data_IF_123020336964
#
_entry.id   IF_123020336964
#
_cell.length_a   1.000
_cell.length_b   1.000
_cell.length_c   1.000
_cell.angle_alpha   90.00
_cell.angle_beta   90.00
_cell.angle_gamma   90.00
#
_symmetry.space_group_name_H-M   'P 1'
#
loop_
_entity.id
_entity.type
_entity.pdbx_description
1 polymer ?
#
# COMPACT_ATOMS: atom_id res chain seq x y z
N UNK A 1 -7.16 96.90 2.24
CA UNK A 1 -7.10 96.25 1.00
C UNK A 1 -7.36 94.52 1.20
N UNK A 2 -8.52 93.79 0.49
CA UNK A 2 -8.89 92.82 1.07
C UNK A 2 -8.08 91.76 1.92
N UNK A 3 -8.33 90.71 3.11
CA UNK A 3 -8.94 89.65 2.92
C UNK A 3 -8.21 88.36 2.19
N UNK A 4 -7.52 87.05 2.90
CA UNK A 4 -8.55 86.14 4.15
C UNK A 4 -7.99 85.94 5.51
N UNK A 5 -8.72 85.21 6.51
CA UNK A 5 -9.44 84.43 6.64
C UNK A 5 -8.22 83.01 7.28
N UNK A 6 -8.83 82.31 7.91
CA UNK A 6 -8.96 81.26 9.00
C UNK A 6 -8.11 79.56 8.34
N UNK A 7 -7.28 78.88 8.69
CA UNK A 7 -7.71 77.64 9.58
C UNK A 7 -6.94 76.90 10.21
N UNK A 8 -6.97 76.65 11.51
CA UNK A 8 -6.42 75.07 12.11
C UNK A 8 -6.48 73.98 11.31
N UNK A 9 -5.26 73.18 11.03
CA UNK A 9 -5.42 71.69 11.04
C UNK A 9 -4.49 70.77 11.71
N UNK A 10 -5.53 70.12 12.79
CA UNK A 10 -4.56 69.11 13.58
C UNK A 10 -4.12 68.22 12.54
N UNK A 11 -2.82 67.79 12.76
CA UNK A 11 -2.27 66.78 12.26
C UNK A 11 -2.75 65.61 13.02
N UNK A 12 -3.71 64.88 12.97
CA UNK A 12 -4.46 63.76 12.72
C UNK A 12 -3.48 62.62 12.46
N UNK A 13 -2.24 61.90 12.76
CA UNK A 13 -1.30 61.27 12.07
C UNK A 13 -3.06 59.62 11.99
N UNK A 14 -3.30 59.37 11.06
CA UNK A 14 -3.61 58.14 11.03
C UNK A 14 -2.99 56.53 11.44
N UNK A 15 -2.35 56.42 11.97
CA UNK A 15 -1.71 55.18 12.37
C UNK A 15 -2.15 54.11 11.49
N UNK A 16 -1.93 53.67 10.27
CA UNK A 16 -2.43 52.20 9.34
C UNK A 16 -2.20 51.34 10.47
N UNK A 17 -2.84 50.99 11.23
CA UNK A 17 -2.34 49.58 11.46
C UNK A 17 -2.84 48.67 10.88
N UNK A 18 -1.85 48.32 9.40
CA UNK A 18 -1.64 46.99 9.05
C UNK A 18 -1.53 45.68 9.81
N UNK A 19 -2.75 45.34 9.86
CA UNK A 19 -2.97 43.95 10.85
C UNK A 19 -2.52 43.11 9.86
N UNK A 20 -1.04 42.82 9.75
CA UNK A 20 -0.53 41.82 9.49
C UNK A 20 -1.24 40.28 10.24
N UNK A 21 -2.36 40.21 9.66
CA UNK A 21 -2.86 38.52 10.31
C UNK A 21 -1.75 37.93 9.28
N UNK A 22 -0.65 37.61 10.11
CA UNK A 22 -0.21 35.88 9.63
C UNK A 22 -1.12 34.58 9.76
N UNK A 23 -2.04 34.97 8.66
CA UNK A 23 -2.45 33.61 8.55
C UNK A 23 -1.21 32.70 8.01
N UNK A 24 -1.29 31.98 9.44
CA UNK A 24 -0.44 30.75 9.12
C UNK A 24 -0.75 30.01 7.75
N UNK A 25 0.25 30.11 6.70
CA UNK A 25 -0.23 29.43 4.97
C UNK A 25 0.18 28.12 5.52
N UNK A 26 -1.46 27.27 4.35
CA UNK A 26 -1.19 25.78 4.73
C UNK A 26 -0.33 25.30 3.91
N UNK A 27 0.40 23.96 4.50
CA UNK A 27 1.57 23.45 4.10
C UNK A 27 1.30 22.08 4.35
N UNK A 28 2.57 21.38 3.75
CA UNK A 28 2.61 19.72 3.92
C UNK A 28 3.86 19.48 4.75
N UNK A 29 3.49 19.20 5.91
CA UNK A 29 4.29 18.62 7.16
C UNK A 29 4.94 17.21 6.58
N UNK A 30 4.53 16.70 5.84
CA UNK A 30 4.70 15.10 5.82
C UNK A 30 4.42 14.36 4.57
N UNK A 31 5.17 13.67 3.69
CA UNK A 31 4.63 12.54 3.25
C UNK A 31 5.61 11.31 3.38
N UNK A 32 4.89 10.21 3.36
CA UNK A 32 5.34 9.02 3.76
C UNK A 32 4.99 7.51 2.70
N UNK A 33 5.77 7.40 2.58
CA UNK A 33 5.86 6.08 1.39
C UNK A 33 6.19 4.62 2.14
N UNK A 34 5.38 3.33 1.89
CA UNK A 34 5.51 2.68 2.63
C UNK A 34 4.91 1.37 1.39
N UNK A 35 5.34 0.12 1.02
CA UNK A 35 5.45 -1.10 0.72
C UNK A 35 3.49 -1.10 1.22
N UNK A 36 2.70 -1.82 0.51
CA UNK A 36 1.43 -2.14 1.51
C UNK A 36 1.23 -3.37 2.19
N UNK A 37 2.07 -4.37 1.92
CA UNK A 37 2.30 -6.05 2.21
C UNK A 37 2.84 -6.23 3.40
N UNK A 38 4.85 -4.81 3.64
CA UNK A 38 5.16 -5.07 4.91
C UNK A 38 4.66 -3.89 5.82
N UNK A 39 3.99 -2.75 5.27
CA UNK A 39 3.66 -1.49 5.92
C UNK A 39 5.02 -0.67 6.14
N UNK A 40 6.01 -1.37 5.71
CA UNK A 40 7.57 -0.11 6.15
C UNK A 40 8.10 0.46 4.65
N UNK A 41 8.87 0.85 4.91
CA UNK A 41 10.01 1.15 3.76
C UNK A 41 10.92 0.33 3.22
N UNK A 42 10.37 -0.94 3.44
CA UNK A 42 11.24 -2.09 2.52
C UNK A 42 10.24 -2.67 1.65
N UNK A 43 10.67 -2.93 0.55
CA UNK A 43 9.65 -3.85 -0.81
C UNK A 43 10.50 -4.98 -0.92
N UNK A 44 10.10 -6.07 -1.01
CA UNK A 44 10.28 -7.55 -1.23
C UNK A 44 9.70 -7.67 -2.83
N UNK A 45 9.09 -7.21 -3.46
CA UNK A 45 8.77 -7.08 -4.80
C UNK A 45 8.16 -5.92 -5.47
N UNK A 46 8.84 -5.04 -6.28
CA UNK A 46 8.87 -4.42 -6.97
C UNK A 46 7.28 -4.12 -7.77
N UNK A 47 6.53 -5.37 -7.81
CA UNK A 47 5.21 -4.76 -8.57
C UNK A 47 3.96 -4.92 -7.75
N UNK A 48 4.84 -4.91 -5.89
CA UNK A 48 3.62 -4.26 -5.21
C UNK A 48 2.81 -3.03 -4.92
N UNK A 49 1.44 -2.89 -4.87
CA UNK A 49 1.36 -1.55 -4.25
C UNK A 49 1.73 -0.95 -3.11
N UNK A 50 2.25 0.37 -3.34
CA UNK A 50 2.60 1.43 -2.38
C UNK A 50 1.75 2.22 -1.89
N UNK A 51 2.06 2.26 -0.43
CA UNK A 51 0.86 3.28 0.57
C UNK A 51 1.64 5.00 0.06
N UNK A 52 1.18 5.70 -0.48
CA UNK A 52 1.37 6.78 0.01
C UNK A 52 0.61 7.75 0.84
N UNK A 53 0.86 8.24 2.00
CA UNK A 53 0.72 8.80 2.85
C UNK A 53 0.86 10.31 3.11
N UNK A 54 0.34 11.14 2.98
CA UNK A 54 0.33 12.84 2.82
C UNK A 54 -0.22 13.67 4.42
N UNK A 55 0.36 14.30 5.40
CA UNK A 55 -0.25 15.27 6.05
C UNK A 55 0.20 16.97 5.96
N UNK A 56 -0.87 17.06 6.36
CA UNK A 56 -1.23 18.65 6.09
C UNK A 56 -1.53 19.34 7.47
N UNK A 57 -0.75 20.51 7.49
CA UNK A 57 -1.37 21.82 8.27
C UNK A 57 -2.63 22.53 7.26
N UNK A 58 -3.64 22.55 7.82
CA UNK A 58 -4.28 23.68 6.89
C UNK A 58 -4.90 24.76 8.09
N UNK A 59 -4.76 25.59 7.85
CA UNK A 59 -4.92 27.08 8.62
C UNK A 59 -6.30 27.59 8.22
N UNK A 60 -6.73 28.42 9.32
CA UNK A 60 -8.18 28.84 9.75
C UNK A 60 -8.37 29.50 8.34
N UNK A 61 -9.75 29.50 7.67
CA UNK A 61 -10.09 30.16 6.82
C UNK A 61 -9.17 30.37 5.38
N UNK A 62 -8.07 28.88 5.06
CA UNK A 62 -7.55 28.22 4.04
C UNK A 62 -8.63 28.08 2.84
N UNK A 63 -8.43 28.65 1.63
CA UNK A 63 -9.34 28.96 0.58
C UNK A 63 -8.81 28.75 -1.30
N UNK A 64 -6.78 29.12 -0.83
CA UNK A 64 -6.50 28.25 -2.07
C UNK A 64 -6.07 26.61 -1.97
N UNK A 65 -6.00 26.51 -3.62
CA UNK A 65 -5.10 24.94 -3.37
C UNK A 65 -3.79 24.54 -3.47
N UNK A 66 -3.26 23.66 -2.78
CA UNK A 66 -2.31 23.34 -2.65
C UNK A 66 -2.14 22.22 -3.64
N UNK A 67 -0.99 21.92 -3.57
CA UNK A 67 0.02 20.73 -4.70
C UNK A 67 1.46 20.06 -4.15
N UNK A 68 0.85 18.59 -4.56
CA UNK A 68 2.24 18.08 -4.33
C UNK A 68 2.32 17.27 -5.67
N UNK A 69 3.54 16.65 -6.04
CA UNK A 69 4.15 16.15 -6.99
C UNK A 69 4.29 15.01 -6.26
N UNK A 70 3.97 13.90 -6.94
CA UNK A 70 4.10 12.31 -7.12
C UNK A 70 5.41 12.12 -8.29
N UNK A 71 6.63 11.16 -7.87
CA UNK A 71 7.38 10.68 -8.51
C UNK A 71 6.75 10.08 -9.63
N UNK A 72 7.38 9.82 -11.35
CA UNK A 72 6.70 9.78 -12.40
C UNK A 72 6.39 7.96 -12.71
N UNK A 73 7.58 7.89 -11.73
CA UNK A 73 7.35 6.07 -11.65
C UNK A 73 6.57 5.04 -11.09
N UNK A 74 5.66 6.35 -10.49
CA UNK A 74 4.23 5.55 -9.63
C UNK A 74 2.89 5.52 -11.07
N UNK A 75 2.76 4.44 -10.93
CA UNK A 75 1.23 4.28 -11.82
C UNK A 75 0.06 4.15 -10.67
N UNK A 76 -1.00 3.49 -11.34
CA UNK A 76 -2.48 3.11 -10.98
C UNK A 76 -2.63 4.34 -9.94
N UNK A 77 -2.93 5.70 -10.03
CA UNK A 77 -3.16 6.47 -9.05
C UNK A 77 -4.80 6.64 -8.99
N UNK A 78 -4.94 6.95 -8.32
CA UNK A 78 -6.60 6.99 -7.67
C UNK A 78 -7.42 8.32 -9.07
N UNK A 79 -7.84 7.67 -10.03
CA UNK A 79 -8.46 8.57 -11.24
C UNK A 79 -9.88 9.82 -10.59
N UNK A 80 -10.35 8.92 -9.39
CA UNK A 80 -11.78 9.87 -8.46
C UNK A 80 -11.04 10.72 -7.64
N UNK A 81 -11.73 11.71 -7.31
CA UNK A 81 -11.72 13.17 -6.40
C UNK A 81 -12.00 11.98 -4.66
N UNK A 82 -11.30 12.11 -3.79
CA UNK A 82 -11.33 11.72 -2.61
C UNK A 82 -11.33 12.61 -1.76
N UNK A 83 -11.85 12.62 -0.06
CA UNK A 83 -11.84 13.16 1.02
C UNK A 83 -10.91 13.37 1.70
N UNK A 84 -10.06 14.60 2.15
CA UNK A 84 -9.25 14.67 2.67
C UNK A 84 -9.34 15.13 4.40
N UNK A 85 -8.93 14.19 5.16
CA UNK A 85 -9.65 13.65 6.28
C UNK A 85 -9.04 14.63 7.52
N UNK A 86 -9.41 15.10 8.66
CA UNK A 86 -9.55 15.21 10.28
C UNK A 86 -10.07 14.20 10.81
N UNK A 87 -10.31 13.90 11.75
CA UNK A 87 -10.36 13.04 13.07
C UNK A 87 -12.04 12.31 12.34
N UNK A 88 -11.54 11.36 10.89
CA UNK A 88 -12.52 11.02 10.60
C UNK A 88 -13.96 12.45 9.68
N UNK A 89 -13.62 13.00 10.04
CA UNK A 89 -14.55 14.14 9.35
C UNK A 89 -13.57 14.69 7.90
N UNK A 90 -14.56 14.74 6.69
CA UNK A 90 -13.84 15.65 5.59
C UNK A 90 -13.71 17.18 5.83
N UNK A 91 -12.19 17.44 5.70
CA UNK A 91 -12.17 18.79 5.27
C UNK A 91 -11.21 20.07 4.28
N UNK A 92 -11.67 18.67 3.04
CA UNK A 92 -11.00 18.97 2.06
C UNK A 92 -11.42 18.06 0.93
N UNK A 93 -11.42 18.36 -0.92
CA UNK A 93 -11.13 16.96 -1.53
C UNK A 93 -9.75 16.90 -1.83
N UNK A 94 -9.41 15.91 -2.80
CA UNK A 94 -8.26 15.58 -2.96
C UNK A 94 -8.98 14.86 -4.23
N UNK A 95 -7.72 15.39 -5.53
CA UNK A 95 -7.66 14.69 -6.78
C UNK A 95 -6.00 14.67 -7.28
N UNK A 96 -6.12 14.05 -8.35
CA UNK A 96 -4.43 13.57 -8.58
C UNK A 96 -4.91 13.38 -10.31
N UNK A 97 -4.42 14.30 -10.77
CA UNK A 97 -4.17 14.05 -12.65
C UNK A 97 -3.45 13.18 -12.93
N UNK A 98 -3.17 13.26 -13.97
CA UNK A 98 -2.10 12.32 -15.04
C UNK A 98 -1.09 12.73 -15.11
N UNK A 99 -0.66 14.31 -14.88
CA UNK A 99 0.53 14.93 -14.80
C UNK A 99 1.18 14.03 -13.52
N UNK A 100 0.75 13.29 -12.74
CA UNK A 100 0.93 13.42 -11.40
C UNK A 100 1.47 14.23 -9.93
N UNK A 101 0.35 15.22 -10.48
CA UNK A 101 0.10 15.99 -9.79
C UNK A 101 -0.99 16.06 -8.89
N UNK A 102 -1.00 15.84 -7.09
CA UNK A 102 -2.09 15.88 -6.07
C UNK A 102 -2.36 17.46 -6.12
N UNK A 103 -3.41 17.76 -6.50
CA UNK A 103 -4.49 18.87 -6.17
C UNK A 103 -5.21 18.75 -4.53
N UNK A 104 -4.99 19.73 -3.63
CA UNK A 104 -6.09 19.66 -2.59
C UNK A 104 -6.52 20.91 -2.48
N UNK A 105 -8.21 20.46 -2.38
CA UNK A 105 -8.98 21.81 -2.74
C UNK A 105 -10.10 22.17 -1.11
N UNK A 106 -9.89 23.16 -0.65
CA UNK A 106 -11.15 23.70 -0.14
C UNK A 106 -12.37 24.50 -0.39
N UNK A 107 -13.34 23.34 -0.94
CA UNK A 107 -14.72 23.94 -1.03
C UNK A 107 -15.56 25.08 0.26
N UNK A 108 -15.27 24.44 1.37
CA UNK A 108 -15.72 25.17 2.38
C UNK A 108 -14.15 25.33 3.36
N UNK A 109 -13.73 26.57 3.39
CA UNK A 109 -12.91 27.02 4.64
C UNK A 109 -12.96 26.43 5.90
N UNK A 110 -12.24 26.28 6.48
CA UNK A 110 -11.85 25.14 7.69
C UNK A 110 -12.10 26.23 8.49
N UNK A 111 -12.53 26.58 9.47
CA UNK A 111 -12.79 27.62 10.98
C UNK A 111 -12.27 27.22 11.86
N UNK A 112 -11.03 26.34 11.79
CA UNK A 112 -10.19 26.41 12.72
C UNK A 112 -9.07 25.82 11.77
N UNK A 113 -7.56 26.05 12.59
CA UNK A 113 -6.62 25.08 11.99
C UNK A 113 -6.61 23.61 12.38
N UNK A 114 -6.19 23.12 11.52
CA UNK A 114 -6.21 21.18 11.48
C UNK A 114 -5.24 20.58 11.18
N UNK A 115 -4.88 19.90 11.70
CA UNK A 115 -3.66 18.77 10.61
C UNK A 115 -4.63 17.84 10.17
N UNK A 116 -4.82 17.53 8.89
CA UNK A 116 -5.34 16.83 7.83
C UNK A 116 -4.35 15.36 7.28
N UNK A 117 -5.02 14.54 6.79
CA UNK A 117 -4.36 13.40 6.28
C UNK A 117 -5.04 13.13 5.07
N UNK A 118 -4.00 12.80 4.06
CA UNK A 118 -4.29 12.12 2.77
C UNK A 118 -4.07 11.04 2.39
N UNK A 119 -4.42 9.84 1.89
CA UNK A 119 -3.78 8.54 1.52
C UNK A 119 -4.53 7.92 0.53
N UNK A 120 -3.46 7.30 -0.40
CA UNK A 120 -3.72 6.39 -1.52
C UNK A 120 -2.71 5.48 -1.83
N UNK A 121 -2.76 4.34 -2.86
CA UNK A 121 -2.27 3.46 -3.16
C UNK A 121 -1.72 3.80 -5.18
N UNK A 122 -0.35 3.69 -4.73
CA UNK A 122 0.29 3.44 -5.85
C UNK A 122 1.32 2.35 -6.62
N UNK A 123 1.13 1.87 -7.82
CA UNK A 123 2.53 0.85 -8.30
C UNK A 123 3.21 1.52 -8.75
N UNK A 124 4.52 1.32 -9.03
CA UNK A 124 5.55 1.50 -9.99
C UNK A 124 4.91 1.09 -11.34
N UNK A 125 5.49 1.57 -12.38
CA UNK A 125 5.43 1.41 -13.99
C UNK A 125 5.70 0.25 -14.10
N UNK A 126 5.36 -0.35 -14.74
CA UNK A 126 5.89 -1.84 -15.38
C UNK A 126 6.66 -2.25 -15.66
N UNK A 127 7.52 -1.16 -16.45
CA UNK A 127 8.39 -1.20 -16.99
C UNK A 127 9.81 -0.67 -16.04
N UNK A 128 9.42 0.46 -14.95
CA UNK A 128 10.00 0.57 -13.89
C UNK A 128 10.58 -0.17 -13.20
N UNK A 129 9.25 -1.07 -12.76
CA UNK A 129 9.66 -1.91 -11.93
C UNK A 129 10.08 -3.74 -12.58
N UNK A 130 10.11 -3.88 -13.85
CA UNK A 130 10.76 -4.98 -14.26
C UNK A 130 12.53 -4.12 -14.39
N UNK A 131 12.62 -3.12 -14.89
CA UNK A 131 14.27 -2.55 -14.59
C UNK A 131 14.87 -2.88 -13.33
N UNK A 132 14.36 -3.36 -12.39
CA UNK A 132 15.03 -3.50 -11.25
C UNK A 132 15.10 -5.27 -11.16
N UNK A 133 16.89 -4.90 -11.70
CA UNK A 133 17.08 -6.33 -12.19
C UNK A 133 18.41 -7.04 -10.41
N UNK A 134 18.11 -5.79 -9.62
CA UNK A 134 18.99 -6.66 -7.91
C UNK A 134 18.50 -5.49 -7.32
N UNK A 135 18.24 -5.99 -5.93
CA UNK A 135 18.32 -5.35 -4.48
C UNK A 135 18.81 -3.85 -4.51
N UNK A 136 17.97 -3.21 -4.36
CA UNK A 136 18.71 -1.51 -4.17
C UNK A 136 17.56 -0.34 -3.25
N UNK A 137 18.31 0.79 -2.87
CA UNK A 137 17.76 1.54 -2.66
C UNK A 137 17.32 2.49 -3.45
N UNK A 138 16.09 2.93 -3.41
CA UNK A 138 15.75 4.14 -4.49
C UNK A 138 14.97 5.43 -3.58
N UNK A 139 15.57 6.56 -4.31
CA UNK A 139 14.75 7.77 -3.78
C UNK A 139 13.79 8.55 -4.32
N UNK A 140 12.57 8.59 -3.67
CA UNK A 140 11.46 8.74 -4.52
C UNK A 140 11.13 10.38 -3.72
N UNK A 141 11.42 11.81 -4.56
CA UNK A 141 11.00 13.11 -3.90
C UNK A 141 9.70 13.89 -4.50
N UNK A 142 9.12 13.83 -3.63
CA UNK A 142 8.06 14.26 -3.48
C UNK A 142 8.33 16.01 -3.69
N UNK A 143 7.33 16.85 -4.30
CA UNK A 143 7.88 18.45 -4.27
C UNK A 143 6.55 19.33 -4.29
N UNK A 144 6.10 20.08 -2.83
CA UNK A 144 5.14 20.98 -2.76
C UNK A 144 5.03 21.91 -3.45
N UNK A 145 3.87 23.06 -3.89
CA UNK A 145 3.80 23.70 -4.24
C UNK A 145 4.56 25.11 -3.37
N UNK A 146 4.24 25.15 -2.05
CA UNK A 146 4.71 25.74 -1.13
C UNK A 146 6.56 25.86 -0.75
N UNK A 147 7.05 24.77 -1.45
CA UNK A 147 8.05 24.64 -1.69
C UNK A 147 9.10 23.61 -0.76
N UNK A 148 8.28 22.58 0.18
CA UNK A 148 9.00 21.40 0.77
C UNK A 148 9.14 20.62 0.10
N UNK A 149 10.30 19.66 0.27
CA UNK A 149 10.82 18.43 -0.27
C UNK A 149 10.96 17.42 0.40
N UNK A 150 10.08 16.70 0.18
CA UNK A 150 10.06 15.40 0.86
C UNK A 150 11.07 13.91 -0.18
N UNK A 151 12.08 13.39 0.29
CA UNK A 151 12.55 12.29 0.21
C UNK A 151 12.35 11.35 1.06
N UNK A 152 11.97 10.34 0.34
CA UNK A 152 11.90 8.68 0.65
C UNK A 152 12.36 7.88 0.35
N UNK A 153 13.18 7.09 0.86
CA UNK A 153 13.52 6.04 1.01
C UNK A 153 13.01 4.79 0.92
N UNK A 154 13.27 4.13 -0.35
CA UNK A 154 12.81 2.46 -0.35
C UNK A 154 13.64 1.50 -0.92
N UNK A 155 13.99 0.74 0.50
CA UNK A 155 14.69 -0.35 0.20
C UNK A 155 13.45 -1.39 -0.23
N UNK A 156 14.33 -1.36 -1.30
CA UNK A 156 14.28 -3.19 -2.31
C UNK A 156 15.22 -4.53 -1.77
N UNK A 157 14.49 -4.82 -1.40
CA UNK A 157 15.51 -6.25 -0.85
C UNK A 157 14.96 -7.54 -1.20
N UNK A 158 15.86 -8.61 -1.20
CA UNK A 158 15.53 -9.89 -1.64
C UNK A 158 14.32 -10.87 -0.79
N UNK A 159 13.33 -11.86 -1.30
CA UNK A 159 12.55 -12.47 -0.21
C UNK A 159 13.90 -13.33 0.72
N UNK A 160 13.20 -13.04 1.94
CA UNK A 160 14.24 -14.56 2.76
C UNK A 160 14.20 -16.00 2.19
N UNK A 161 15.15 -16.71 2.03
CA UNK A 161 15.57 -17.73 1.46
C UNK A 161 15.17 -19.06 2.89
N UNK A 162 15.21 -18.60 4.03
CA UNK A 162 15.24 -19.31 5.09
C UNK A 162 13.52 -19.07 6.11
N UNK A 163 12.91 -18.19 5.60
CA UNK A 163 11.48 -18.03 5.72
C UNK A 163 10.48 -18.19 4.87
N UNK A 164 8.86 -18.73 5.85
CA UNK A 164 7.81 -19.15 4.70
C UNK A 164 7.59 -17.57 4.00
N UNK A 165 7.35 -18.22 2.81
CA UNK A 165 6.88 -16.60 2.21
C UNK A 165 5.19 -17.09 1.34
N UNK A 166 4.44 -15.95 1.79
CA UNK A 166 2.87 -16.42 1.00
C UNK A 166 2.65 -15.03 0.24
N UNK A 167 2.61 -15.44 -1.70
CA UNK A 167 2.12 -14.88 -2.29
C UNK A 167 0.77 -15.11 -2.39
N UNK A 168 -0.15 -14.09 -3.51
CA UNK A 168 -1.64 -13.77 -3.35
C UNK A 168 -2.20 -13.07 -3.96
N UNK A 169 -3.09 -13.48 -4.85
CA UNK A 169 -4.13 -12.39 -5.89
C UNK A 169 -5.35 -13.06 -6.26
N UNK A 170 -5.65 -12.26 -7.28
CA UNK A 170 -7.28 -12.87 -7.90
C UNK A 170 -7.14 -12.65 -9.11
N UNK A 171 -8.18 -13.94 -9.81
CA UNK A 171 -8.48 -12.94 -11.37
C UNK A 171 -9.72 -12.78 -11.31
N UNK A 172 -9.81 -11.42 -11.73
CA UNK A 172 -10.87 -10.35 -11.67
C UNK A 172 -11.85 -11.30 -12.51
N UNK A 173 -11.86 -11.99 -13.82
CA UNK A 173 -12.39 -12.37 -14.90
C UNK A 173 -13.83 -13.88 -14.03
N UNK A 174 -13.56 -14.21 -12.97
CA UNK A 174 -14.04 -15.35 -12.55
C UNK A 174 -13.67 -15.25 -10.99
N UNK A 175 -13.29 -14.33 -10.50
CA UNK A 175 -13.29 -14.45 -8.66
C UNK A 175 -12.48 -15.42 -8.07
N UNK A 176 -11.65 -15.95 -9.06
CA UNK A 176 -11.07 -17.18 -8.16
C UNK A 176 -9.14 -16.62 -7.48
N UNK A 177 -9.46 -16.37 -6.33
CA UNK A 177 -8.51 -16.18 -5.54
C UNK A 177 -6.91 -17.53 -5.81
N UNK A 178 -5.74 -17.15 -6.18
CA UNK A 178 -4.74 -17.78 -6.10
C UNK A 178 -3.72 -17.37 -4.94
N UNK A 179 -3.02 -18.64 -4.70
CA UNK A 179 -2.00 -18.53 -3.24
C UNK A 179 -1.08 -19.09 -4.15
N UNK A 180 0.53 -18.88 -3.25
CA UNK A 180 1.66 -19.26 -3.27
C UNK A 180 2.49 -19.33 -2.13
N UNK A 181 2.38 -21.12 -1.76
CA UNK A 181 3.44 -21.06 -0.86
C UNK A 181 4.74 -21.74 -0.62
N UNK A 182 5.80 -20.67 -0.59
CA UNK A 182 6.65 -20.75 -1.16
C UNK A 182 7.69 -21.30 0.60
N UNK A 183 7.95 -22.72 0.57
CA UNK A 183 8.60 -23.32 2.31
C UNK A 183 10.00 -23.58 1.06
N UNK A 184 11.16 -23.27 2.61
CA UNK A 184 12.57 -23.23 2.39
C UNK A 184 12.85 -24.67 2.66
N UNK A 185 13.76 -25.57 1.84
CA UNK A 185 13.94 -26.93 1.35
C UNK A 185 14.50 -27.25 2.88
N UNK A 186 15.27 -26.23 3.17
CA UNK A 186 15.97 -26.77 5.07
C UNK A 186 14.90 -26.85 6.01
N UNK A 187 13.67 -26.57 5.92
CA UNK A 187 12.62 -26.94 6.66
C UNK A 187 11.62 -28.07 6.21
N UNK A 188 11.90 -28.99 4.92
CA UNK A 188 10.58 -29.99 4.93
C UNK A 188 11.02 -31.23 5.74
N UNK A 189 11.99 -31.29 6.63
CA UNK A 189 12.07 -32.43 7.54
C UNK A 189 10.64 -32.40 8.50
N UNK A 190 9.93 -31.71 8.21
CA UNK A 190 8.14 -31.60 8.49
C UNK A 190 6.99 -31.67 7.98
N UNK A 191 6.27 -32.11 7.99
CA UNK A 191 4.98 -31.85 6.85
C UNK A 191 4.58 -30.42 6.77
N UNK A 192 4.11 -30.16 5.79
CA UNK A 192 3.56 -28.16 5.69
C UNK A 192 1.77 -28.77 5.88
N UNK A 193 1.05 -28.23 6.63
CA UNK A 193 0.09 -27.48 6.66
C UNK A 193 -0.34 -26.09 6.37
N UNK A 194 -1.17 -25.87 5.36
CA UNK A 194 -1.58 -24.35 4.94
C UNK A 194 -3.22 -25.01 5.52
N UNK A 195 -4.35 -24.13 6.07
CA UNK A 195 -5.19 -23.73 5.92
C UNK A 195 -5.69 -22.07 5.48
N UNK A 196 -6.86 -22.15 5.19
CA UNK A 196 -7.98 -20.58 4.64
C UNK A 196 -8.22 -20.61 6.02
N UNK A 197 -7.89 -19.76 7.15
CA UNK A 197 -8.83 -19.40 8.20
C UNK A 197 -9.47 -17.71 7.28
N UNK A 198 -11.03 -18.00 7.18
CA UNK A 198 -11.65 -17.55 6.87
C UNK A 198 -11.86 -15.76 7.79
N UNK A 199 -11.37 -15.92 8.95
CA UNK A 199 -11.22 -14.45 9.61
C UNK A 199 -12.71 -14.35 9.99
N UNK A 200 -12.49 -13.27 11.69
CA UNK A 200 -13.89 -13.34 12.08
C UNK A 200 -14.74 -13.98 12.55
N UNK A 201 -14.32 -15.34 13.12
CA UNK A 201 -15.51 -16.12 13.91
C UNK A 201 -16.67 -16.44 12.84
N UNK A 202 -16.31 -16.65 11.66
CA UNK A 202 -17.58 -17.49 11.15
C UNK A 202 -17.51 -18.94 10.31
N UNK A 203 -18.49 -19.62 11.42
CA UNK A 203 -17.56 -20.94 10.45
C UNK A 203 -18.62 -21.46 9.45
N UNK A 204 -18.99 -20.13 8.67
CA UNK A 204 -20.16 -20.62 7.47
C UNK A 204 -19.33 -20.18 6.52
N UNK A 205 -18.17 -19.90 6.21
CA UNK A 205 -16.99 -18.87 5.43
C UNK A 205 -16.02 -19.24 4.58
N UNK A 206 -15.40 -20.47 4.84
CA UNK A 206 -14.22 -21.11 4.81
C UNK A 206 -14.37 -21.29 3.34
N UNK A 207 -12.69 -20.45 2.17
CA UNK A 207 -12.75 -20.70 1.09
C UNK A 207 -12.36 -22.17 0.55
N UNK A 208 -13.35 -22.63 -0.10
CA UNK A 208 -13.03 -23.95 -0.83
C UNK A 208 -11.84 -24.04 -1.59
N UNK A 209 -10.96 -24.85 -1.08
CA UNK A 209 -9.52 -25.08 -2.18
C UNK A 209 -10.15 -25.92 -3.00
N UNK A 210 -9.63 -25.95 -4.79
CA UNK A 210 -9.49 -26.44 -5.69
C UNK A 210 -8.50 -27.73 -5.70
N UNK A 211 -8.92 -28.80 -4.59
CA UNK A 211 -8.11 -29.79 -5.36
C UNK A 211 -7.27 -29.85 -6.02
N UNK A 212 -8.27 -30.49 -7.54
CA UNK A 212 -7.34 -30.44 -8.43
C UNK A 212 -5.88 -29.88 -9.54
N UNK A 213 -6.21 -28.18 -8.82
CA UNK A 213 -5.44 -27.37 -9.19
C UNK A 213 -4.45 -26.99 -8.50
N UNK A 214 -3.90 -27.66 -7.21
CA UNK A 214 -3.23 -28.05 -6.04
C UNK A 214 -1.85 -28.39 -6.77
N UNK A 215 -0.73 -27.72 -6.75
CA UNK A 215 0.53 -28.34 -7.86
C UNK A 215 1.48 -27.53 -6.93
N UNK A 216 2.95 -28.97 -6.92
CA UNK A 216 3.31 -28.24 -6.06
C UNK A 216 5.31 -28.38 -7.17
N UNK A 217 5.97 -27.04 -7.16
CA UNK A 217 7.40 -27.03 -8.15
C UNK A 217 8.73 -26.98 -6.93
N UNK A 218 9.97 -27.19 -7.31
CA UNK A 218 11.31 -27.29 -6.54
C UNK A 218 11.42 -26.64 -7.08
N UNK A 219 11.96 -25.40 -6.53
CA UNK A 219 13.07 -24.09 -7.05
C UNK A 219 14.71 -24.59 -7.23
N UNK A 220 15.39 -24.39 -8.41
CA UNK A 220 16.16 -25.20 -8.74
C UNK A 220 17.86 -23.91 -8.51
N UNK A 221 17.07 -22.66 -8.72
CA UNK A 221 17.25 -21.65 -9.34
C UNK A 221 16.92 -20.00 -9.14
N UNK A 222 17.20 -19.14 -8.45
CA UNK A 222 16.59 -18.02 -8.68
C UNK A 222 17.29 -16.70 -9.12
N UNK A 223 16.44 -15.42 -9.13
CA UNK A 223 17.20 -14.11 -9.28
C UNK A 223 17.63 -13.35 -8.21
N UNK A 224 18.47 -12.16 -8.17
CA UNK A 224 18.88 -11.37 -7.51
C UNK A 224 17.64 -11.13 -6.09
N UNK A 225 16.37 -10.91 -6.45
CA UNK A 225 15.15 -11.21 -5.65
C UNK A 225 14.97 -12.14 -5.27
N UNK A 226 15.39 -13.45 -5.38
CA UNK A 226 14.75 -14.84 -4.52
C UNK A 226 13.65 -15.23 -5.67
N UNK A 227 13.12 -15.03 -6.67
CA UNK A 227 12.31 -15.07 -7.41
C UNK A 227 12.54 -16.17 -8.23
N UNK A 228 12.00 -17.03 -8.31
CA UNK A 228 12.31 -18.14 -9.49
C UNK A 228 12.56 -18.41 -10.92
N UNK A 229 13.88 -18.73 -11.29
CA UNK A 229 14.04 -18.56 -12.38
C UNK A 229 14.06 -19.68 -13.19
N UNK A 230 14.18 -21.04 -12.28
CA UNK A 230 14.34 -22.78 -12.73
C UNK A 230 13.46 -23.31 -11.79
N UNK A 231 12.50 -24.29 -12.18
CA UNK A 231 11.48 -24.89 -11.24
C UNK A 231 11.24 -26.07 -12.10
N UNK A 232 10.73 -27.13 -11.03
CA UNK A 232 10.35 -28.31 -11.75
C UNK A 232 9.88 -29.09 -11.30
N UNK A 233 8.45 -29.55 -11.29
CA UNK A 233 7.60 -29.93 -10.93
C UNK A 233 7.51 -31.28 -9.63
N UNK A 234 7.29 -31.18 -8.82
CA UNK A 234 7.63 -32.07 -7.76
C UNK A 234 6.00 -32.83 -6.93
N UNK A 235 5.91 -33.48 -6.61
CA UNK A 235 5.11 -34.81 -5.95
C UNK A 235 5.40 -34.93 -4.64
N UNK A 236 4.31 -34.64 -2.97
CA UNK A 236 4.87 -34.73 -1.83
C UNK A 236 4.71 -36.60 -2.19
N UNK A 237 5.52 -36.84 -0.98
CA UNK A 237 5.37 -38.28 -0.60
C UNK A 237 4.19 -38.83 0.22
N UNK A 238 3.50 -37.19 0.79
CA UNK A 238 2.06 -37.74 1.66
C UNK A 238 1.30 -36.20 1.05
N UNK A 239 0.22 -36.83 0.15
CA UNK A 239 -0.92 -35.57 0.25
C UNK A 239 -2.27 -35.74 0.91
N UNK A 240 -2.53 -35.29 1.70
CA UNK A 240 -3.88 -34.93 2.45
C UNK A 240 -4.86 -34.05 2.11
N UNK A 241 -4.44 -33.29 1.36
CA UNK A 241 -4.93 -31.94 0.57
C UNK A 241 -6.76 -32.45 0.18
N UNK A 242 -7.31 -31.39 0.98
CA UNK A 242 -8.91 -31.46 0.95
C UNK A 242 -9.60 -30.24 0.86
N UNK A 243 -10.98 -29.65 0.54
CA UNK A 243 -11.64 -28.78 0.54
C UNK A 243 -11.13 -27.51 1.47
N UNK A 244 -10.49 -27.86 2.62
CA UNK A 244 -10.55 -26.81 3.62
C UNK A 244 -8.98 -26.91 4.07
N UNK A 245 -8.09 -27.82 3.52
CA UNK A 245 -6.86 -27.56 3.99
C UNK A 245 -5.66 -28.02 3.10
N UNK A 246 -4.48 -27.80 3.17
CA UNK A 246 -3.27 -28.92 2.28
C UNK A 246 -2.66 -29.03 3.20
N UNK A 247 -2.43 -30.44 3.62
CA UNK A 247 -1.64 -31.22 4.25
C UNK A 247 -0.54 -31.99 3.19
N UNK A 248 0.49 -31.38 3.40
CA UNK A 248 1.67 -32.45 2.44
C UNK A 248 2.98 -32.25 3.10
N UNK A 249 3.64 -34.02 2.17
CA UNK A 249 5.17 -34.20 3.24
C UNK A 249 5.73 -34.43 1.99
N UNK A 250 6.97 -33.77 1.98
CA UNK A 250 8.00 -33.63 0.89
C UNK A 250 9.35 -34.21 1.28
N UNK A 251 9.96 -34.74 0.56
CA UNK A 251 11.31 -35.47 0.55
C UNK A 251 12.03 -34.65 1.53
N UNK A 252 12.96 -34.86 2.36
CA UNK A 252 13.61 -33.17 2.82
C UNK A 252 15.07 -33.76 2.10
N UNK A 253 15.44 -34.51 1.51
CA UNK A 253 16.25 -34.71 0.61
C UNK A 253 17.19 -33.85 -1.15
N UNK A 254 16.07 -33.04 -1.14
CA UNK A 254 15.74 -32.10 -2.15
C UNK A 254 17.25 -31.09 -2.67
N UNK A 255 17.30 -30.91 -3.64
CA UNK A 255 18.39 -30.18 -4.19
C UNK A 255 17.72 -29.05 -4.85
N UNK A 256 17.93 -28.16 -3.72
CA UNK A 256 17.09 -26.83 -4.40
C UNK A 256 16.98 -25.40 -3.31
N UNK A 257 16.57 -24.64 -3.17
CA UNK A 257 15.91 -23.15 -2.66
C UNK A 257 15.03 -23.31 -1.69
N UNK A 258 13.43 -23.82 -2.28
CA UNK A 258 12.16 -23.73 -2.08
C UNK A 258 11.24 -25.03 -2.72
N UNK A 259 10.54 -24.80 -2.07
CA UNK A 259 9.11 -25.76 -2.25
C UNK A 259 8.28 -24.56 -2.40
N UNK A 260 7.51 -24.98 -3.63
CA UNK A 260 6.53 -23.77 -3.69
C UNK A 260 4.64 -24.38 -4.01
N UNK A 261 3.95 -24.12 -2.89
CA UNK A 261 2.32 -24.74 -3.22
C UNK A 261 1.67 -23.82 -3.43
N UNK A 262 1.35 -24.42 -4.89
CA UNK A 262 0.40 -23.55 -5.59
C UNK A 262 -0.82 -23.87 -5.22
N UNK A 263 -2.12 -22.96 -4.80
CA UNK A 263 -3.34 -23.66 -4.54
C UNK A 263 -4.20 -22.23 -5.18
N UNK A 264 -5.42 -23.02 -5.13
CA UNK A 264 -6.67 -21.92 -5.45
C UNK A 264 -7.89 -22.41 -4.67
N UNK A 265 -8.61 -21.01 -4.71
CA UNK A 265 -10.05 -21.33 -3.72
C UNK A 265 -11.23 -20.33 -4.69
N UNK A 266 -12.86 -21.87 -4.67
CA UNK A 266 -13.39 -21.20 -5.48
C UNK A 266 -14.09 -19.75 -5.10
N UNK A 267 -14.57 -19.27 -5.79
CA UNK A 267 -15.04 -17.72 -5.73
C UNK A 267 -16.07 -17.40 -4.19
N UNK A 268 -15.70 -16.60 -3.80
CA UNK A 268 -16.40 -16.41 -2.36
C UNK A 268 -17.66 -15.42 -2.52
N UNK A 269 -18.83 -15.90 -3.60
CA UNK A 269 -19.88 -15.10 -3.23
C UNK A 269 -20.14 -14.92 -1.85
N UNK A 270 -20.23 -13.23 -1.62
CA UNK A 270 -21.39 -12.64 -0.25
C UNK A 270 -22.23 -11.88 -1.23
N UNK A 271 -23.19 -11.95 -0.82
CA UNK A 271 -24.22 -10.96 -0.90
C UNK A 271 -24.49 -9.64 0.85
N UNK A 272 -23.20 -9.48 0.20
CA UNK A 272 -21.89 -8.00 1.47
C UNK A 272 -21.63 -7.15 1.10
N UNK A 273 -22.11 -5.95 1.67
CA UNK A 273 -21.72 -4.25 1.31
C UNK A 273 -20.44 -4.08 1.88
N UNK A 274 -20.11 -4.93 3.04
CA UNK A 274 -18.83 -5.10 3.32
C UNK A 274 -17.28 -5.54 3.21
N UNK A 275 -16.58 -5.39 3.28
CA UNK A 275 -14.99 -5.87 2.35
C UNK A 275 -14.36 -7.27 3.40
N UNK A 276 -14.72 -8.27 2.61
CA UNK A 276 -14.63 -9.65 2.77
C UNK A 276 -12.38 -9.59 3.42
N UNK A 277 -12.35 -9.49 4.51
CA UNK A 277 -11.32 -10.00 5.08
C UNK A 277 -11.00 -11.13 5.05
N UNK A 278 -9.83 -11.93 4.09
CA UNK A 278 -9.98 -13.18 4.43
C UNK A 278 -8.42 -14.07 4.79
N UNK A 279 -8.35 -14.30 5.73
CA UNK A 279 -6.73 -14.62 6.33
C UNK A 279 -5.93 -15.92 6.70
N UNK A 280 -5.29 -16.40 5.04
CA UNK A 280 -4.37 -17.68 4.72
C UNK A 280 -3.66 -17.56 6.01
N UNK A 281 -3.61 -18.85 6.83
CA UNK A 281 -2.56 -19.06 7.84
C UNK A 281 -1.95 -20.08 7.67
N UNK A 282 -0.16 -20.17 7.44
CA UNK A 282 0.29 -21.35 7.64
C UNK A 282 1.34 -21.53 9.18
N UNK A 283 0.74 -22.64 9.06
CA UNK A 283 1.40 -23.00 10.55
C UNK A 283 2.44 -24.32 10.18
N UNK A 284 3.68 -24.19 11.07
CA UNK A 284 4.97 -25.07 11.15
C UNK A 284 5.57 -24.64 12.32
N UNK A 285 5.96 -25.56 13.24
CA UNK A 285 6.49 -25.85 14.35
C UNK A 285 6.33 -23.79 15.26
N UNK A 286 5.72 -23.98 15.74
CA UNK A 286 5.25 -22.63 16.12
C UNK A 286 5.52 -21.22 15.67
N UNK A 287 5.97 -21.37 14.05
CA UNK A 287 5.77 -20.50 12.73
C UNK A 287 4.39 -20.07 12.87
N UNK A 288 3.85 -18.96 12.59
CA UNK A 288 2.59 -18.78 12.47
C UNK A 288 2.70 -17.62 11.78
N UNK A 289 2.88 -18.07 10.42
CA UNK A 289 2.96 -17.03 9.32
C UNK A 289 0.94 -16.62 8.97
N UNK A 290 1.12 -15.15 8.79
CA UNK A 290 -0.15 -14.34 8.76
C UNK A 290 -0.48 -13.98 7.55
N UNK A 291 -0.82 -14.12 6.56
CA UNK A 291 -1.24 -13.63 5.13
C UNK A 291 -2.47 -13.11 5.56
N UNK A 292 -3.12 -11.42 5.25
CA UNK A 292 -4.48 -11.05 5.10
C UNK A 292 -4.54 -10.47 3.86
N UNK A 293 -6.08 -10.72 3.15
CA UNK A 293 -6.10 -9.72 2.11
C UNK A 293 -7.70 -9.37 2.53
N UNK A 294 -7.86 -8.31 1.96
CA UNK A 294 -9.03 -7.88 2.06
C UNK A 294 -10.14 -8.19 0.46
N UNK A 295 -11.18 -8.73 0.18
CA UNK A 295 -12.19 -8.39 -1.03
C UNK A 295 -12.92 -7.64 -0.83
N UNK A 296 -12.73 -6.39 -1.81
CA UNK A 296 -13.81 -5.81 -2.38
C UNK A 296 -14.71 -5.72 -3.18
N UNK A 297 -16.29 -5.98 -2.60
CA UNK A 297 -17.14 -5.98 -4.10
C UNK A 297 -17.91 -4.41 -4.34
#
# INVERSE_FOLDING_TARGET
MWSFLQCLFYYCLAAVITSVNAKDNSFFTNVNLRDSVSGYAYCQDPDHWFIVEAQLFVSEGQDSDMFLSIPKEFTGLPTEPFELMHKSQAVGEVMISDDHLVQVSFPIPPKNNVTANLRFMAQLDTDVARSMEAPKIVNYNFYSSQGEHFKRLMRYEPRSLREVFVDRGMFWHNRTAWFVVNVPVEQLDEPIYVFSDPGAGSHINEHQIIQDMTRCELVTSVDSFHRPRVSEPIEPQEDYTSESSILMRFDHNLEGYYVRIWYYTKPRIVDSTDPVSVQTTFYKRAVKGLGKYAIYS
#
